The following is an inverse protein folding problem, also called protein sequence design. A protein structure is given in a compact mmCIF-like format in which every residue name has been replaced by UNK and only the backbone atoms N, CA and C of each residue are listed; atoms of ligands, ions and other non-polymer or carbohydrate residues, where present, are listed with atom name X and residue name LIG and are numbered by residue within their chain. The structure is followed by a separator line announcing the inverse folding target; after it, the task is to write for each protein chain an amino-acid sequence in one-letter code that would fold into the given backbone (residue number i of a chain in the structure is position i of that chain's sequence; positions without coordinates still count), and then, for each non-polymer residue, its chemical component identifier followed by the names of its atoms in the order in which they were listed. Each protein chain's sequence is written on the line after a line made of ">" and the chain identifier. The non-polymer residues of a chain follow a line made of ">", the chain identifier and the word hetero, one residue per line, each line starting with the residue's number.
data_IF_800365037360
#
_entry.id   IF_800365037360
#
_cell.length_a   1.000
_cell.length_b   1.000
_cell.length_c   1.000
_cell.angle_alpha   90.00
_cell.angle_beta   90.00
_cell.angle_gamma   90.00
#
_symmetry.space_group_name_H-M   'P 1'
#
loop_
_entity.id
_entity.type
_entity.pdbx_description
1 polymer ?
#
# COMPACT_ATOMS: atom_id res chain seq x y z
N UNK A 1 -21.68 15.19 -3.85
CA UNK A 1 -20.86 14.17 -4.46
C UNK A 1 -20.82 12.76 -3.51
N UNK A 2 -20.77 11.90 -4.94
CA UNK A 2 -20.90 10.08 -4.36
C UNK A 2 -19.95 9.61 -2.82
N UNK A 3 -20.19 8.83 -1.92
CA UNK A 3 -18.89 8.25 -1.21
C UNK A 3 -18.68 7.07 -1.91
N UNK A 4 -17.78 6.45 -2.40
CA UNK A 4 -17.54 5.22 -2.78
C UNK A 4 -16.66 4.34 -2.08
N UNK A 5 -16.99 3.12 -0.81
CA UNK A 5 -16.42 2.30 -0.30
C UNK A 5 -15.07 1.31 -1.24
N UNK A 6 -14.01 1.78 -1.06
CA UNK A 6 -13.38 0.94 -2.08
C UNK A 6 -11.97 -0.30 -1.31
N UNK A 7 -11.92 -0.59 -0.53
CA UNK A 7 -11.40 -1.29 0.07
C UNK A 7 -11.61 -1.58 1.55
N UNK A 8 -11.95 -2.66 2.15
CA UNK A 8 -12.77 -3.07 2.99
C UNK A 8 -11.32 -3.86 3.47
N UNK A 9 -10.85 -3.84 5.02
CA UNK A 9 -9.73 -5.73 5.58
C UNK A 9 -9.98 -5.45 6.95
N UNK A 10 -9.63 -6.87 6.71
CA UNK A 10 -9.64 -7.36 8.40
C UNK A 10 -8.35 -7.24 9.00
N UNK A 11 -8.09 -5.96 10.51
CA UNK A 11 -6.69 -6.46 11.07
C UNK A 11 -6.58 -8.04 11.39
N UNK A 12 -5.13 -8.09 11.05
CA UNK A 12 -4.94 -10.04 11.59
C UNK A 12 -4.50 -10.03 13.21
N UNK A 13 -4.25 -8.65 13.57
CA UNK A 13 -4.16 -8.48 15.39
C UNK A 13 -5.34 -8.34 16.30
N UNK A 14 -6.19 -7.72 15.58
CA UNK A 14 -7.42 -6.54 16.27
C UNK A 14 -8.82 -7.49 15.68
N UNK A 15 -9.57 -7.48 16.29
CA UNK A 15 -11.40 -8.16 15.75
C UNK A 15 -11.95 -6.67 15.40
N UNK A 16 -10.66 -6.37 14.13
CA UNK A 16 -11.15 -4.82 13.90
C UNK A 16 -11.32 -4.79 11.75
N UNK A 17 -11.95 -3.93 11.50
CA UNK A 17 -12.21 -3.49 9.87
C UNK A 17 -11.52 -2.11 9.45
N UNK A 18 -10.45 -2.24 8.89
CA UNK A 18 -10.37 -0.94 8.27
C UNK A 18 -11.02 -0.35 7.02
N UNK A 19 -12.06 0.36 7.11
CA UNK A 19 -12.73 1.13 5.45
C UNK A 19 -12.20 2.12 5.20
N UNK A 20 -11.58 2.39 3.65
CA UNK A 20 -11.21 2.84 2.80
C UNK A 20 -12.31 3.99 2.24
N UNK A 21 -12.97 5.20 2.56
CA UNK A 21 -14.02 6.06 1.90
C UNK A 21 -12.97 7.34 1.28
N UNK A 22 -13.68 6.82 -0.66
CA UNK A 22 -11.91 7.27 -1.17
C UNK A 22 -12.74 9.10 -1.64
N UNK A 23 -13.71 9.43 -1.98
CA UNK A 23 -14.05 11.05 -2.39
C UNK A 23 -13.41 12.02 -1.26
N UNK A 24 -13.67 11.42 0.50
CA UNK A 24 -13.68 12.18 1.58
C UNK A 24 -12.27 12.06 1.87
N UNK A 25 -11.36 11.27 1.71
CA UNK A 25 -10.47 10.73 2.12
C UNK A 25 -10.17 10.50 3.18
N UNK A 26 -10.89 9.52 3.47
CA UNK A 26 -11.52 8.96 5.16
C UNK A 26 -11.34 7.72 5.55
N UNK A 27 -10.38 7.25 6.62
CA UNK A 27 -10.49 6.02 7.33
C UNK A 27 -11.36 5.94 7.68
N UNK A 28 -12.05 4.67 8.04
CA UNK A 28 -13.01 4.51 8.98
C UNK A 28 -12.65 3.14 9.89
N UNK A 29 -11.88 3.15 11.15
CA UNK A 29 -11.13 1.75 11.97
C UNK A 29 -12.34 1.42 12.77
N UNK A 30 -12.97 -0.07 12.81
CA UNK A 30 -13.78 -0.28 13.81
C UNK A 30 -13.21 -1.25 14.37
N UNK A 31 -13.69 -1.29 15.47
CA UNK A 31 -13.26 -2.54 16.89
C UNK A 31 -14.63 -3.51 17.09
N UNK A 32 -14.66 -4.54 16.66
CA UNK A 32 -15.87 -5.64 17.44
C UNK A 32 -15.76 -5.96 18.86
N UNK A 33 -16.69 -6.22 19.58
CA UNK A 33 -16.57 -7.15 20.77
C UNK A 33 -17.27 -8.48 20.11
N UNK A 34 -16.90 -9.38 21.00
CA UNK A 34 -17.63 -10.51 20.98
C UNK A 34 -19.12 -10.88 20.60
N UNK A 35 -19.99 -9.47 20.70
CA UNK A 35 -21.59 -9.62 20.79
C UNK A 35 -21.51 -8.90 18.78
N UNK A 36 -20.62 -8.97 18.10
CA UNK A 36 -20.61 -8.07 17.17
C UNK A 36 -21.08 -6.48 16.48
N UNK A 37 -20.57 -6.29 18.09
CA UNK A 37 -20.96 -4.34 18.12
C UNK A 37 -19.59 -3.51 18.41
N UNK A 38 -19.88 -2.82 17.50
CA UNK A 38 -18.54 -1.88 17.55
C UNK A 38 -18.13 -1.31 18.86
N UNK A 39 -17.09 -1.49 19.56
CA UNK A 39 -16.37 -0.88 20.68
C UNK A 39 -15.93 0.22 20.53
N UNK A 40 -15.39 0.40 19.57
CA UNK A 40 -14.19 1.60 19.04
C UNK A 40 -14.12 1.80 17.61
N UNK A 41 -14.66 3.07 17.57
CA UNK A 41 -14.71 3.55 15.87
C UNK A 41 -13.03 4.67 16.05
N UNK A 42 -12.62 5.06 15.41
CA UNK A 42 -12.00 5.86 14.70
C UNK A 42 -12.08 6.67 13.66
N UNK A 43 -12.49 7.97 13.11
CA UNK A 43 -12.37 8.42 11.81
C UNK A 43 -11.26 9.17 11.74
N UNK A 44 -10.36 8.52 10.48
CA UNK A 44 -8.81 9.33 10.44
C UNK A 44 -9.38 10.12 9.32
N UNK A 45 -9.03 11.30 8.74
CA UNK A 45 -9.10 12.45 8.27
C UNK A 45 -7.39 12.18 7.28
N UNK A 46 -7.19 11.86 6.19
CA UNK A 46 -5.77 11.44 5.54
C UNK A 46 -5.66 12.23 4.15
N UNK A 47 -5.73 10.87 3.27
CA UNK A 47 -5.77 12.17 1.48
C UNK A 47 -6.68 11.75 0.65
N UNK A 48 -7.33 12.54 -0.22
CA UNK A 48 -8.38 12.02 -0.66
C UNK A 48 -7.83 11.28 -1.80
N UNK A 49 -8.99 10.74 -2.26
CA UNK A 49 -9.13 9.08 -3.57
C UNK A 49 -8.43 8.16 -2.96
N UNK A 50 -8.36 7.62 -1.88
CA UNK A 50 -7.84 6.34 -1.16
C UNK A 50 -8.76 5.38 -2.05
N UNK A 51 -7.69 4.28 -2.23
CA UNK A 51 -7.89 3.27 -3.24
C UNK A 51 -7.65 1.81 -2.52
N UNK A 52 -7.03 0.46 -3.03
CA UNK A 52 -6.49 -0.29 -2.70
C UNK A 52 -5.17 -0.16 -1.46
N UNK A 53 -4.69 -1.14 -1.33
CA UNK A 53 -3.81 -1.27 -0.01
C UNK A 53 -3.24 -2.59 0.57
N UNK A 54 -2.60 -2.47 1.21
CA UNK A 54 -1.85 -3.77 1.57
C UNK A 54 -1.10 -3.77 2.96
N UNK A 55 -1.15 -4.96 3.75
CA UNK A 55 -0.38 -5.23 5.15
C UNK A 55 0.98 -5.07 4.93
N UNK A 56 1.85 -4.59 5.40
CA UNK A 56 3.24 -4.76 6.36
C UNK A 56 3.30 -6.29 6.41
N UNK A 57 4.93 -6.65 6.30
CA UNK A 57 5.49 -8.11 7.19
C UNK A 57 4.92 -7.90 8.50
N UNK A 58 4.96 -7.44 9.44
CA UNK A 58 4.36 -7.47 10.96
C UNK A 58 2.61 -7.60 10.70
N UNK A 59 2.17 -7.08 9.76
CA UNK A 59 0.60 -7.08 9.90
C UNK A 59 -0.13 -6.13 10.83
N UNK A 60 0.95 -5.34 11.09
CA UNK A 60 0.16 -4.07 12.05
C UNK A 60 -0.27 -2.80 11.24
N UNK A 61 0.94 -2.33 9.97
CA UNK A 61 1.11 -1.19 9.53
C UNK A 61 0.16 -1.85 8.08
N UNK A 62 -0.92 -0.43 7.96
CA UNK A 62 -2.25 -1.04 6.46
C UNK A 62 -1.35 0.54 5.49
N UNK A 63 -1.14 0.07 4.64
CA UNK A 63 -0.96 0.88 3.22
C UNK A 63 -1.48 1.37 2.36
N UNK A 64 -2.39 2.32 2.49
CA UNK A 64 -3.23 2.59 1.24
C UNK A 64 -2.86 3.83 0.47
N UNK A 65 -2.84 3.26 -1.50
CA UNK A 65 -2.78 4.31 -2.01
C UNK A 65 -4.00 5.24 -1.82
N UNK A 66 -3.49 6.76 -1.94
CA UNK A 66 -4.31 7.66 -2.22
C UNK A 66 -3.94 7.91 -3.26
N UNK A 67 -4.44 7.57 -4.88
CA UNK A 67 -3.85 7.11 -6.37
C UNK A 67 -4.08 8.64 -6.76
N UNK A 68 -5.14 9.83 -7.06
CA UNK A 68 -5.24 10.33 -7.17
C UNK A 68 -4.00 12.02 -6.61
N UNK A 69 -4.21 11.63 -5.39
CA UNK A 69 -3.28 12.70 -4.64
C UNK A 69 -2.00 12.04 -4.75
N UNK A 70 -1.76 11.17 -5.26
CA UNK A 70 -0.05 10.53 -5.16
C UNK A 70 0.47 10.24 -4.37
N UNK A 71 0.45 9.43 -3.40
CA UNK A 71 0.36 9.53 -2.04
C UNK A 71 -0.03 8.34 -1.31
N UNK A 72 1.01 7.69 -0.30
CA UNK A 72 0.54 6.46 0.17
C UNK A 72 0.28 7.19 1.99
N UNK A 73 -0.95 6.98 1.81
CA UNK A 73 -1.10 6.49 3.56
C UNK A 73 -0.56 5.56 4.39
N UNK A 74 -0.10 5.78 5.56
CA UNK A 74 0.10 4.23 6.62
C UNK A 74 -0.78 4.63 7.69
N UNK A 75 -1.60 3.32 7.75
CA UNK A 75 -2.38 3.46 9.42
C UNK A 75 -1.55 2.74 10.47
N UNK A 76 -1.07 2.64 11.88
CA UNK A 76 -1.00 1.90 12.63
C UNK A 76 -2.44 1.34 13.30
N UNK A 77 -2.87 -0.08 13.25
CA UNK A 77 -3.56 -0.60 13.39
C UNK A 77 -4.15 -1.18 14.73
N UNK A 78 -2.97 -1.05 15.42
CA UNK A 78 -3.05 -1.20 17.13
C UNK A 78 -3.55 0.37 17.80
N UNK A 79 -2.74 1.76 17.51
CA UNK A 79 -3.37 2.67 17.91
C UNK A 79 -4.68 3.34 17.22
N UNK A 80 -4.91 3.22 16.50
CA UNK A 80 -5.87 3.40 14.67
C UNK A 80 -5.35 4.69 14.51
N UNK A 81 -4.09 4.93 14.60
CA UNK A 81 -3.59 6.64 14.06
C UNK A 81 -3.33 6.07 12.48
N UNK A 82 -2.95 7.68 11.87
CA UNK A 82 -1.92 7.46 11.04
C UNK A 82 -0.64 8.10 11.65
N UNK A 83 0.76 6.97 10.87
CA UNK A 83 1.71 7.03 11.46
C UNK A 83 3.16 7.77 10.14
N UNK A 84 2.11 7.80 8.95
CA UNK A 84 3.16 8.17 7.50
C UNK A 84 1.98 8.55 6.56
N UNK A 85 2.55 10.05 5.41
CA UNK A 85 2.00 10.01 4.99
C UNK A 85 3.00 10.60 3.69
N UNK A 86 3.49 9.60 2.59
CA UNK A 86 4.47 9.15 1.90
C UNK A 86 4.28 9.67 0.26
N UNK A 87 4.62 10.96 -0.04
CA UNK A 87 4.79 10.92 -1.63
C UNK A 87 5.50 10.04 -2.39
N UNK A 88 4.60 10.04 -3.58
CA UNK A 88 4.95 8.92 -4.42
C UNK A 88 4.57 9.43 -6.00
N UNK A 89 5.12 8.43 -6.91
CA UNK A 89 5.13 9.02 -8.22
C UNK A 89 3.83 8.92 -8.79
N UNK A 90 2.97 9.40 -9.03
CA UNK A 90 2.05 9.59 -10.39
C UNK A 90 0.88 7.96 -10.59
N UNK A 91 -0.18 8.15 -9.41
CA UNK A 91 -1.22 7.02 -9.32
C UNK A 91 -0.06 5.66 -8.81
N UNK A 92 -0.34 5.74 -7.89
CA UNK A 92 0.41 4.82 -6.87
C UNK A 92 -0.46 3.56 -6.93
N UNK A 93 -0.94 2.21 -7.56
CA UNK A 93 -1.79 1.02 -8.05
C UNK A 93 -0.62 -0.11 -7.72
N UNK A 94 -1.15 -1.31 -6.41
CA UNK A 94 -0.39 -2.02 -6.85
C UNK A 94 -1.39 -3.12 -6.24
N UNK A 95 -2.29 -3.07 -6.09
CA UNK A 95 -3.35 -3.72 -5.17
C UNK A 95 -3.36 -3.76 -3.57
N UNK A 96 -2.56 -5.23 -3.29
CA UNK A 96 -2.19 -5.09 -1.53
C UNK A 96 -0.61 -4.81 -1.37
N UNK A 97 0.16 -4.47 -2.75
CA UNK A 97 1.56 -4.48 -2.93
C UNK A 97 2.53 -5.96 -2.84
N UNK A 98 3.54 -5.58 -2.65
CA UNK A 98 4.61 -6.72 -2.12
C UNK A 98 5.27 -6.46 -1.05
N UNK A 99 5.39 -7.39 -0.30
CA UNK A 99 7.11 -7.00 0.99
C UNK A 99 7.90 -8.11 0.73
N UNK A 100 9.42 -7.46 0.99
CA UNK A 100 10.21 -8.32 1.57
C UNK A 100 11.57 -7.92 1.89
N UNK A 101 12.68 -8.47 2.62
CA UNK A 101 13.86 -8.03 2.66
C UNK A 101 14.89 -7.24 1.93
N UNK A 102 14.72 -5.46 2.18
CA UNK A 102 16.05 -5.37 1.17
C UNK A 102 16.76 -5.17 1.66
N UNK A 103 18.21 -5.50 1.10
CA UNK A 103 19.81 -5.91 1.66
C UNK A 103 20.23 -4.69 2.33
N UNK A 104 19.90 -3.90 1.89
CA UNK A 104 20.14 -2.35 2.51
C UNK A 104 19.56 -1.46 3.65
N UNK A 105 18.27 -1.40 3.12
CA UNK A 105 17.34 -0.92 3.85
C UNK A 105 16.06 -2.00 4.75
N UNK A 106 16.41 -3.21 5.19
CA UNK A 106 15.54 -3.69 5.82
C UNK A 106 14.59 -3.88 4.85
N UNK A 107 13.45 -3.97 5.71
CA UNK A 107 11.93 -4.11 5.79
C UNK A 107 11.35 -3.22 4.68
N UNK A 108 10.84 -3.64 2.96
CA UNK A 108 9.87 -2.58 2.34
C UNK A 108 8.58 -3.36 1.73
N UNK A 109 7.98 -2.54 1.42
CA UNK A 109 6.77 -2.43 1.04
C UNK A 109 6.77 -1.79 -0.56
N UNK A 110 6.81 -2.25 -1.44
CA UNK A 110 6.73 -1.74 -2.34
C UNK A 110 5.34 -1.95 -3.54
N UNK A 111 5.08 -0.59 -4.00
CA UNK A 111 3.88 -0.41 -5.07
C UNK A 111 4.66 0.14 -6.28
N UNK A 112 3.44 -0.10 -7.35
CA UNK A 112 4.12 0.09 -8.92
C UNK A 112 3.52 1.35 -8.92
N UNK A 113 3.52 2.40 -10.24
CA UNK A 113 2.72 3.21 -10.65
C UNK A 113 1.96 2.80 -12.10
N UNK A 114 1.11 2.98 -11.83
CA UNK A 114 -0.07 2.88 -13.29
C UNK A 114 0.72 4.30 -13.89
N UNK A 115 0.69 5.38 -13.62
CA UNK A 115 1.00 6.57 -14.49
C UNK A 115 2.79 7.50 -15.05
N UNK A 116 3.10 5.72 -14.32
CA UNK A 116 4.71 6.01 -15.62
C UNK A 116 5.05 4.98 -14.63
N UNK A 117 6.71 4.40 -15.27
CA UNK A 117 7.14 2.79 -15.47
C UNK A 117 8.04 2.80 -13.97
N UNK A 118 7.84 3.76 -12.85
CA UNK A 118 8.75 3.84 -11.59
C UNK A 118 7.64 2.33 -10.62
N UNK A 119 8.93 1.98 -9.89
CA UNK A 119 8.15 1.11 -9.12
C UNK A 119 8.88 1.18 -7.50
N UNK A 120 7.97 1.67 -6.46
CA UNK A 120 8.39 2.56 -5.01
C UNK A 120 8.23 1.51 -3.90
N UNK A 121 9.90 1.51 -3.20
CA UNK A 121 10.45 0.82 -2.33
C UNK A 121 10.03 1.75 -0.77
N UNK A 122 9.37 1.44 0.03
CA UNK A 122 9.17 2.14 0.75
C UNK A 122 9.68 1.23 2.00
N UNK A 123 10.24 1.98 3.62
CA UNK A 123 10.58 1.30 4.22
C UNK A 123 9.90 1.23 5.42
N UNK A 124 9.49 0.14 5.84
CA UNK A 124 8.45 -0.76 6.62
C UNK A 124 9.19 -1.17 8.28
N UNK A 125 10.20 -0.93 8.93
CA UNK A 125 10.89 -1.22 10.31
C UNK A 125 11.05 -0.02 11.06
N UNK A 126 10.32 0.68 11.68
CA UNK A 126 10.50 1.51 12.75
C UNK A 126 11.35 1.36 13.88
N UNK A 127 11.12 0.19 14.03
CA UNK A 127 12.23 -0.59 15.69
C UNK A 127 13.93 -0.61 15.09
N UNK A 128 14.03 -1.33 13.63
CA UNK A 128 15.51 -1.45 13.44
C UNK A 128 15.95 -0.53 12.57
N UNK A 129 14.97 0.02 11.75
CA UNK A 129 15.61 0.74 10.75
C UNK A 129 14.35 1.96 10.78
N UNK A 130 14.33 2.75 11.70
CA UNK A 130 13.76 4.23 12.02
C UNK A 130 13.73 5.35 11.38
N UNK A 131 15.71 5.42 10.66
CA UNK A 131 16.02 6.20 9.65
C UNK A 131 15.23 5.99 8.22
N UNK A 132 15.10 4.81 7.91
CA UNK A 132 14.03 4.41 6.74
C UNK A 132 12.66 4.54 7.08
N UNK A 133 11.69 4.33 7.95
CA UNK A 133 10.68 3.68 7.76
C UNK A 133 9.85 5.15 7.45
N UNK A 134 8.96 4.99 6.95
CA UNK A 134 7.91 5.44 6.38
C UNK A 134 8.27 6.51 4.93
N UNK A 135 9.74 6.54 4.44
CA UNK A 135 10.36 7.14 3.81
C UNK A 135 10.54 6.29 2.27
N UNK A 136 10.49 6.44 0.87
CA UNK A 136 11.16 5.92 -0.40
C UNK A 136 12.06 5.88 0.31
N UNK A 137 13.01 4.72 -0.10
CA UNK A 137 14.51 4.16 0.37
C UNK A 137 14.65 3.92 -0.92
N UNK A 138 14.03 3.40 -1.70
CA UNK A 138 14.55 3.26 -3.90
C UNK A 138 13.48 3.07 -4.55
N UNK A 139 14.17 3.72 -6.00
CA UNK A 139 13.09 3.51 -7.06
C UNK A 139 13.54 2.46 -8.20
N UNK A 140 13.28 1.85 -8.10
CA UNK A 140 13.04 0.89 -9.72
C UNK A 140 12.50 1.31 -10.60
N UNK A 141 13.21 0.47 -12.13
CA UNK A 141 12.60 1.36 -13.69
C UNK A 141 11.74 -0.22 -13.73
N UNK A 142 10.38 -0.06 -13.50
CA UNK A 142 9.92 -1.18 -14.79
C UNK A 142 10.00 -0.89 -15.94
N UNK A 143 9.12 -1.69 -16.59
CA UNK A 143 8.67 -1.74 -18.34
C UNK A 143 8.39 -0.41 -18.82
N UNK A 144 7.15 0.08 -18.46
CA UNK A 144 6.21 1.31 -18.72
C UNK A 144 5.30 1.58 -17.42
N UNK A 145 4.89 2.47 -18.02
CA UNK A 145 3.54 2.85 -16.82
C UNK A 145 2.46 1.60 -17.56
N UNK A 146 1.06 1.78 -16.40
CA UNK A 146 -0.09 0.91 -17.01
C UNK A 146 0.27 -0.34 -16.09
N UNK A 147 1.02 -0.49 -15.00
CA UNK A 147 1.24 -1.43 -13.77
C UNK A 147 -0.10 -1.61 -13.24
N UNK A 148 -0.84 -2.61 -12.29
CA UNK A 148 -1.49 -2.87 -11.74
C UNK A 148 -1.38 -3.14 -10.91
N UNK A 149 -0.61 -4.43 -10.94
CA UNK A 149 0.33 -5.21 -9.56
C UNK A 149 1.77 -5.30 -9.41
N UNK A 150 2.03 -5.64 -8.26
CA UNK A 150 3.33 -6.23 -7.43
C UNK A 150 3.24 -7.24 -6.43
N UNK A 151 4.08 -8.18 -6.70
CA UNK A 151 4.07 -9.33 -6.82
C UNK A 151 5.55 -10.21 -5.59
N UNK A 152 5.33 -10.99 -4.43
CA UNK A 152 6.58 -11.55 -4.35
C UNK A 152 6.17 -12.37 -3.43
N UNK A 153 6.94 -13.46 -2.81
CA UNK A 153 6.73 -14.39 -1.84
C UNK A 153 7.87 -14.74 -1.07
N UNK A 154 7.66 -14.59 0.63
CA UNK A 154 9.12 -14.75 1.20
C UNK A 154 9.72 -16.30 1.09
N UNK A 155 9.37 -17.52 -0.12
CA UNK A 155 10.15 -18.00 -0.51
C UNK A 155 10.81 -18.12 -1.99
N UNK A 156 9.99 -16.57 -2.51
CA UNK A 156 10.92 -16.05 -4.05
C UNK A 156 12.26 -15.42 -3.50
N UNK A 157 13.25 -15.13 -4.59
CA UNK A 157 13.86 -14.09 -4.28
C UNK A 157 13.38 -12.80 -5.27
N UNK A 158 12.31 -13.05 -6.26
CA UNK A 158 12.25 -12.57 -7.18
C UNK A 158 11.05 -11.14 -6.86
N UNK A 159 11.14 -10.36 -7.39
CA UNK A 159 10.04 -9.78 -7.36
C UNK A 159 9.25 -9.12 -8.86
N UNK A 160 8.08 -9.37 -9.00
CA UNK A 160 7.10 -9.37 -10.45
C UNK A 160 6.86 -8.28 -10.87
N UNK A 161 6.24 -7.32 -11.60
CA UNK A 161 6.04 -6.12 -11.48
C UNK A 161 4.98 -6.22 -13.44
N UNK A 162 3.23 -6.41 -13.26
CA UNK A 162 3.28 -6.58 -14.59
C UNK A 162 2.99 -4.71 -15.08
N UNK A 163 2.63 -5.05 -16.33
CA UNK A 163 1.86 -4.06 -17.27
C UNK A 163 0.69 -3.73 -17.75
N UNK A 164 -0.21 -4.71 -17.60
CA UNK A 164 -1.17 -4.69 -18.43
C UNK A 164 -2.51 -3.52 -19.43
N UNK A 165 -1.70 -2.43 -18.66
CA UNK A 165 -2.40 -1.32 -19.70
C UNK A 165 -1.40 -0.51 -20.19
N UNK A 166 -0.60 -1.04 -20.63
CA UNK A 166 0.37 -0.19 -21.06
C UNK A 166 0.11 -0.58 -22.56
N UNK A 167 0.38 0.70 -23.27
CA UNK A 167 -0.07 1.18 -24.96
C UNK A 167 0.63 0.39 -25.69
N UNK A 168 2.02 0.14 -25.17
CA UNK A 168 2.61 -0.90 -26.13
C UNK A 168 2.23 -2.30 -25.88
N UNK A 169 1.63 -3.29 -26.71
CA UNK A 169 1.29 -4.15 -26.90
C UNK A 169 2.63 -5.51 -26.19
N UNK A 170 3.48 -5.08 -26.61
CA UNK A 170 4.89 -6.30 -26.01
C UNK A 170 4.91 -5.88 -25.04
N UNK A 171 4.95 -4.70 -24.39
CA UNK A 171 5.33 -4.60 -22.34
C UNK A 171 3.71 -5.09 -22.00
N UNK A 172 2.21 -4.77 -22.98
CA UNK A 172 1.08 -5.17 -21.63
C UNK A 172 1.22 -6.61 -21.59
N UNK A 173 1.58 -7.65 -22.70
CA UNK A 173 2.01 -8.81 -22.66
C UNK A 173 2.93 -9.61 -22.16
N UNK A 174 3.73 -9.03 -21.22
CA UNK A 174 4.84 -9.07 -20.22
C UNK A 174 4.85 -8.57 -19.34
N UNK A 175 6.09 -9.52 -18.77
CA UNK A 175 6.35 -8.94 -16.68
C UNK A 175 7.35 -8.85 -16.41
N UNK A 176 7.31 -7.51 -15.77
CA UNK A 176 9.46 -7.65 -15.04
C UNK A 176 9.56 -8.59 -14.14
N UNK A 177 10.91 -8.94 -14.45
CA UNK A 177 11.09 -9.83 -12.88
C UNK A 177 12.47 -9.68 -12.29
N UNK A 178 12.60 -8.87 -11.05
CA UNK A 178 13.52 -8.05 -10.90
C UNK A 178 14.16 -9.76 -9.68
N UNK A 179 15.12 -9.41 -9.56
CA UNK A 179 15.91 -10.45 -8.34
C UNK A 179 16.15 -9.79 -7.30
#
# INVERSE_FOLDING_TARGET
>A
PSRALVAIVGSYKYSEFIVNVKETGRIAAGRLQRSSTISRSSVLDVARFLHDGGWDVSKCYFFIAANQSDKIVVVDSHEQKMVGLIDVNKIPHSGRGANFMHPIYGSVWVISAFGNEKVTLIGIDPDKHADHAWKVVELLKGQGGGSLFVKTHPKSTNLWVDTPLSPDANVAQSVAVFD
#
